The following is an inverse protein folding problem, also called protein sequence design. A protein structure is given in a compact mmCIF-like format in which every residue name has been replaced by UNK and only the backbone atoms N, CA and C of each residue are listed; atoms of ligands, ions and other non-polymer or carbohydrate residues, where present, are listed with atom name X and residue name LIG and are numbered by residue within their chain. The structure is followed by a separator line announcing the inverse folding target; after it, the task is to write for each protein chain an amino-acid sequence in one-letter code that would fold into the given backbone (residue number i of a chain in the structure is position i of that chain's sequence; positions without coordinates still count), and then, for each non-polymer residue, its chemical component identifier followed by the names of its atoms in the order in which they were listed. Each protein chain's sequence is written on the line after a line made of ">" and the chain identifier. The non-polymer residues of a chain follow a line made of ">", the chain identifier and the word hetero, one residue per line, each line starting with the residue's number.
data_IF_602471103417
#
_entry.id   IF_602471103417
#
_cell.length_a   1.000
_cell.length_b   1.000
_cell.length_c   1.000
_cell.angle_alpha   90.00
_cell.angle_beta   90.00
_cell.angle_gamma   90.00
#
_symmetry.space_group_name_H-M   'P 1'
#
loop_
_entity.id
_entity.type
_entity.pdbx_description
1 polymer ?
#
# COMPACT_ATOMS: atom_id res chain seq x y z
N UNK A 1 -15.17 -14.27 52.25
CA UNK A 1 -16.55 -15.55 52.03
C UNK A 1 -16.65 -15.11 50.26
N UNK A 2 -16.22 -16.22 49.34
CA UNK A 2 -16.44 -15.48 48.32
C UNK A 2 -17.86 -16.16 47.74
N UNK A 3 -18.52 -15.10 47.04
CA UNK A 3 -20.07 -15.51 46.13
C UNK A 3 -19.84 -16.69 44.82
N UNK A 4 -20.04 -18.01 45.60
CA UNK A 4 -19.76 -19.32 44.74
C UNK A 4 -21.08 -19.15 44.06
N UNK A 5 -22.16 -18.12 43.07
CA UNK A 5 -23.03 -17.85 42.52
C UNK A 5 -23.06 -17.24 41.75
N UNK A 6 -22.33 -16.54 40.86
CA UNK A 6 -22.41 -15.91 40.06
C UNK A 6 -22.91 -16.61 38.36
N UNK A 7 -23.65 -17.29 37.67
CA UNK A 7 -24.03 -17.26 36.56
C UNK A 7 -23.37 -17.17 35.47
N UNK A 8 -22.04 -17.94 35.57
CA UNK A 8 -21.67 -17.49 34.27
C UNK A 8 -22.44 -17.56 33.28
N UNK A 9 -22.39 -16.60 32.48
CA UNK A 9 -23.42 -16.36 30.92
C UNK A 9 -22.47 -17.61 30.10
N UNK A 10 -23.21 -18.26 29.63
CA UNK A 10 -22.85 -19.34 28.95
C UNK A 10 -21.75 -18.86 27.85
N UNK A 11 -20.92 -19.13 27.05
CA UNK A 11 -20.26 -18.90 25.88
C UNK A 11 -21.49 -18.91 25.21
N UNK A 12 -21.33 -17.61 23.75
CA UNK A 12 -22.42 -17.86 22.76
C UNK A 12 -22.11 -19.35 22.21
N UNK A 13 -23.21 -19.50 21.74
CA UNK A 13 -23.69 -21.04 20.76
C UNK A 13 -22.80 -20.67 19.46
N UNK A 14 -21.56 -21.56 19.08
CA UNK A 14 -20.71 -21.75 17.99
C UNK A 14 -21.40 -21.48 17.00
N UNK A 15 -21.28 -20.22 16.28
CA UNK A 15 -22.04 -19.63 14.94
C UNK A 15 -22.70 -20.70 13.94
N UNK A 16 -23.70 -20.85 13.72
CA UNK A 16 -24.56 -22.08 12.59
C UNK A 16 -23.00 -21.96 11.46
N UNK A 17 -22.98 -22.93 10.80
CA UNK A 17 -22.09 -22.90 9.73
C UNK A 17 -23.21 -22.00 8.68
N UNK A 18 -22.37 -20.95 7.91
CA UNK A 18 -23.24 -20.10 7.07
C UNK A 18 -23.41 -20.65 5.58
N UNK A 19 -23.87 -20.35 5.24
CA UNK A 19 -24.47 -21.27 3.50
C UNK A 19 -22.90 -21.29 3.16
N UNK A 20 -22.12 -22.50 2.55
CA UNK A 20 -21.26 -22.79 1.93
C UNK A 20 -21.27 -21.56 0.65
N UNK A 21 -20.60 -20.60 1.06
CA UNK A 21 -20.17 -20.15 -0.70
C UNK A 21 -18.79 -20.43 -1.20
N UNK A 22 -18.37 -21.74 -0.76
CA UNK A 22 -17.25 -22.29 -1.67
C UNK A 22 -17.75 -22.52 -2.74
N UNK A 23 -18.73 -22.48 -3.58
CA UNK A 23 -19.32 -22.37 -5.01
C UNK A 23 -18.66 -20.94 -5.92
N UNK A 24 -18.71 -20.35 -5.16
CA UNK A 24 -18.84 -18.95 -5.53
C UNK A 24 -17.17 -18.31 -5.89
N UNK A 25 -17.43 -17.84 -7.29
CA UNK A 25 -15.78 -17.38 -8.05
C UNK A 25 -15.81 -15.87 -7.95
N UNK A 26 -15.03 -15.24 -7.55
CA UNK A 26 -14.70 -13.80 -7.23
C UNK A 26 -13.58 -13.20 -7.59
N UNK A 27 -14.09 -12.61 -9.48
CA UNK A 27 -13.12 -11.42 -9.95
C UNK A 27 -12.31 -10.67 -9.12
N UNK A 28 -11.13 -10.42 -8.82
CA UNK A 28 -10.78 -9.33 -7.82
C UNK A 28 -9.66 -8.60 -8.87
N UNK A 29 -9.34 -7.27 -9.44
CA UNK A 29 -8.93 -6.59 -10.00
C UNK A 29 -7.47 -6.58 -9.40
N UNK A 30 -6.39 -6.81 -9.61
CA UNK A 30 -5.04 -6.31 -8.94
C UNK A 30 -4.94 -5.22 -9.45
N UNK A 31 -5.37 -4.18 -8.99
CA UNK A 31 -4.79 -2.74 -9.77
C UNK A 31 -5.02 -1.26 -8.43
N UNK A 32 -4.58 -0.58 -8.27
CA UNK A 32 -4.86 0.71 -8.00
C UNK A 32 -4.77 -0.07 -6.09
N UNK A 33 -5.77 0.92 -5.28
CA UNK A 33 -5.56 0.79 -3.89
C UNK A 33 -5.86 -0.96 -3.21
N UNK A 34 -6.00 -1.87 -4.47
CA UNK A 34 -6.28 -3.22 -4.01
C UNK A 34 -4.59 -3.60 -3.47
N UNK A 35 -3.45 -3.27 -3.94
CA UNK A 35 -2.29 -2.89 -3.38
C UNK A 35 -1.97 -3.33 -1.78
N UNK A 36 -2.64 -1.96 -1.61
CA UNK A 36 -2.25 -1.73 -0.31
C UNK A 36 -3.77 -2.32 0.54
N UNK A 37 -4.82 -2.52 -0.20
CA UNK A 37 -5.92 -2.88 0.55
C UNK A 37 -6.47 -4.60 0.78
N UNK A 38 -5.59 -5.43 -0.52
CA UNK A 38 -5.92 -6.98 -0.96
C UNK A 38 -6.18 -7.95 0.38
N UNK A 39 -5.11 -7.45 1.79
CA UNK A 39 -5.74 -8.50 2.58
C UNK A 39 -6.55 -8.36 3.43
N UNK A 40 -7.12 -7.39 4.01
CA UNK A 40 -8.69 -7.16 3.98
C UNK A 40 -10.05 -7.42 3.23
N UNK A 41 -9.43 -7.62 1.50
CA UNK A 41 -11.14 -8.23 0.82
C UNK A 41 -10.31 -9.90 0.99
N UNK A 42 -9.42 -10.41 1.24
CA UNK A 42 -8.86 -11.97 1.36
C UNK A 42 -9.74 -12.37 2.46
N UNK A 43 -9.09 -11.77 3.79
CA UNK A 43 -9.67 -12.01 5.02
C UNK A 43 -11.45 -11.70 5.40
N UNK A 44 -11.69 -10.80 4.51
CA UNK A 44 -13.22 -10.55 4.47
C UNK A 44 -13.96 -11.76 3.80
N UNK A 45 -13.88 -12.15 2.61
CA UNK A 45 -13.95 -13.21 1.98
C UNK A 45 -14.12 -14.39 1.94
N UNK A 46 -13.06 -14.70 2.42
CA UNK A 46 -12.85 -16.45 3.92
C UNK A 46 -13.86 -16.34 4.75
N UNK A 47 -14.25 -15.64 5.68
CA UNK A 47 -14.70 -15.19 6.64
C UNK A 47 -16.25 -15.37 5.86
N UNK A 48 -16.77 -15.03 4.40
CA UNK A 48 -17.97 -15.12 4.57
C UNK A 48 -18.11 -16.80 3.79
N UNK A 49 -16.81 -17.74 3.92
CA UNK A 49 -17.19 -19.06 3.19
C UNK A 49 -16.47 -19.11 1.90
N UNK A 50 -15.95 -17.93 1.32
CA UNK A 50 -15.29 -18.08 -0.11
C UNK A 50 -14.24 -18.87 -0.32
N UNK A 51 -13.76 -19.91 -0.51
CA UNK A 51 -12.55 -20.51 -0.73
C UNK A 51 -11.27 -19.48 -1.65
N UNK A 52 -10.14 -19.68 -0.77
CA UNK A 52 -9.32 -18.98 -1.87
C UNK A 52 -8.86 -18.83 -2.74
N UNK A 53 -8.78 -20.22 -3.72
CA UNK A 53 -8.54 -20.47 -4.84
C UNK A 53 -9.74 -20.05 -6.06
N UNK A 54 -10.90 -19.32 -5.58
CA UNK A 54 -11.93 -19.38 -6.04
C UNK A 54 -11.66 -17.26 -5.67
N UNK A 55 -11.18 -16.57 -4.85
CA UNK A 55 -10.70 -15.57 -4.93
C UNK A 55 -9.75 -15.27 -6.21
N UNK A 56 -10.09 -14.91 -7.53
CA UNK A 56 -9.32 -14.52 -8.55
C UNK A 56 -9.12 -13.48 -9.41
N UNK A 57 -7.34 -13.16 -8.81
CA UNK A 57 -6.81 -11.65 -8.87
C UNK A 57 -6.78 -12.00 -10.51
N UNK A 58 -6.35 -10.61 -11.35
CA UNK A 58 -6.15 -10.53 -12.37
C UNK A 58 -4.69 -10.72 -12.10
N UNK A 59 -3.60 -10.92 -13.13
CA UNK A 59 -2.53 -10.95 -13.67
C UNK A 59 -2.02 -9.58 -12.86
N UNK A 60 -0.51 -9.64 -13.32
CA UNK A 60 0.16 -8.24 -13.11
C UNK A 60 -0.23 -7.24 -14.71
N UNK A 61 0.07 -6.19 -14.53
CA UNK A 61 -0.07 -5.04 -15.45
C UNK A 61 0.66 -5.48 -16.42
N UNK A 62 0.36 -5.40 -17.79
CA UNK A 62 0.93 -5.90 -19.21
C UNK A 62 0.81 -5.02 -20.14
N UNK A 63 1.69 -4.68 -21.28
CA UNK A 63 0.87 -4.32 -22.49
C UNK A 63 0.07 -5.39 -23.35
N UNK A 64 0.52 -6.38 -22.83
CA UNK A 64 -0.53 -6.87 -23.97
C UNK A 64 -1.65 -7.76 -23.22
N UNK A 65 -2.13 -7.88 -21.52
CA UNK A 65 -2.98 -7.53 -20.78
C UNK A 65 -3.98 -6.57 -21.39
N UNK A 66 -3.07 -4.96 -21.19
CA UNK A 66 -4.18 -3.94 -22.02
C UNK A 66 -4.73 -3.78 -23.40
N UNK A 67 -3.73 -4.73 -24.28
CA UNK A 67 -3.86 -4.81 -25.88
C UNK A 67 -5.20 -6.23 -25.99
N UNK A 68 -4.54 -6.74 -25.27
CA UNK A 68 -5.80 -8.30 -25.46
C UNK A 68 -7.20 -7.94 -25.04
N UNK A 69 -7.14 -7.10 -23.93
CA UNK A 69 -8.27 -7.34 -22.78
C UNK A 69 -9.03 -6.34 -22.65
N UNK A 70 -8.45 -4.97 -22.51
CA UNK A 70 -8.86 -3.58 -22.24
C UNK A 70 -9.45 -2.61 -24.11
N UNK A 71 -8.54 -3.27 -24.97
CA UNK A 71 -8.68 -2.41 -26.50
C UNK A 71 -10.21 -1.71 -26.37
N UNK A 72 -10.14 -0.43 -26.13
CA UNK A 72 -11.48 0.21 -26.77
C UNK A 72 -12.80 0.76 -25.36
N UNK A 73 -12.08 -0.19 -24.24
CA UNK A 73 -12.75 -0.13 -22.94
C UNK A 73 -12.12 1.23 -22.20
N UNK A 74 -10.85 1.58 -22.17
CA UNK A 74 -10.34 2.47 -21.18
C UNK A 74 -10.91 3.76 -21.20
N UNK A 75 -10.18 4.98 -20.42
CA UNK A 75 -10.82 6.01 -20.33
C UNK A 75 -9.39 6.76 -21.19
N UNK A 76 -9.61 7.83 -21.36
CA UNK A 76 -8.65 8.67 -22.24
C UNK A 76 -7.95 10.23 -21.25
N UNK A 77 -8.80 10.28 -20.43
CA UNK A 77 -8.31 11.43 -19.36
C UNK A 77 -7.43 11.42 -18.12
N UNK A 78 -7.42 9.91 -18.31
CA UNK A 78 -6.98 9.30 -16.88
C UNK A 78 -5.14 9.02 -16.53
N UNK A 79 -4.99 9.22 -15.62
CA UNK A 79 -3.40 8.22 -14.62
C UNK A 79 -3.37 6.56 -15.46
N UNK A 80 -2.28 6.96 -15.94
CA UNK A 80 -1.95 5.54 -16.35
C UNK A 80 -2.27 4.11 -15.27
N UNK A 81 -2.12 4.34 -14.13
CA UNK A 81 -2.67 2.94 -13.81
C UNK A 81 -4.09 2.68 -13.49
N UNK A 82 -5.11 4.18 -13.95
CA UNK A 82 -6.90 4.35 -13.98
C UNK A 82 -6.72 3.49 -15.26
N UNK A 83 -5.75 3.66 -16.18
CA UNK A 83 -6.22 3.13 -17.87
C UNK A 83 -5.70 1.66 -17.73
N UNK A 84 -5.06 1.44 -16.87
CA UNK A 84 -4.62 -0.32 -16.76
C UNK A 84 -5.92 -1.27 -15.75
N UNK A 85 -6.88 -0.70 -15.42
CA UNK A 85 -8.27 -1.54 -14.67
C UNK A 85 -8.91 -2.08 -16.15
N UNK A 86 -8.93 -1.60 -17.29
CA UNK A 86 -9.72 -2.38 -18.64
C UNK A 86 -9.02 -2.98 -18.86
N UNK A 87 -7.87 -3.67 -18.68
CA UNK A 87 -7.18 -4.84 -19.43
C UNK A 87 -7.32 -5.77 -18.23
N UNK A 88 -7.33 -5.54 -16.95
CA UNK A 88 -7.38 -6.62 -15.96
C UNK A 88 -8.63 -6.68 -15.94
N UNK A 89 -9.98 -5.90 -16.01
CA UNK A 89 -11.65 -6.51 -16.23
C UNK A 89 -11.61 -7.46 -17.38
N UNK A 90 -11.18 -6.97 -18.76
CA UNK A 90 -11.80 -7.63 -19.31
C UNK A 90 -10.40 -9.25 -19.50
N UNK A 91 -9.29 -9.09 -18.62
CA UNK A 91 -8.73 -10.26 -18.46
C UNK A 91 -9.63 -11.21 -17.68
N UNK A 92 -10.45 -10.53 -16.36
CA UNK A 92 -10.78 -11.00 -15.71
C UNK A 92 -12.27 -11.72 -15.99
N UNK A 93 -13.00 -10.81 -17.35
CA UNK A 93 -14.20 -11.35 -17.94
C UNK A 93 -13.56 -12.65 -18.36
N UNK A 94 -12.85 -12.44 -20.04
CA UNK A 94 -12.61 -13.21 -20.96
C UNK A 94 -11.71 -14.13 -20.56
N UNK A 95 -10.63 -13.79 -20.19
CA UNK A 95 -9.29 -14.74 -20.19
C UNK A 95 -9.36 -15.74 -19.16
N UNK A 96 -10.23 -16.04 -18.61
CA UNK A 96 -10.39 -16.95 -17.41
C UNK A 96 -11.14 -18.26 -17.94
N UNK A 97 -10.37 -19.43 -17.34
CA UNK A 97 -10.94 -20.83 -18.25
C UNK A 97 -12.11 -21.48 -17.67
N UNK A 98 -12.36 -20.50 -16.30
CA UNK A 98 -13.79 -20.91 -15.77
C UNK A 98 -14.54 -19.52 -15.53
N UNK A 99 -16.25 -19.49 -16.01
CA UNK A 99 -16.52 -18.12 -15.88
C UNK A 99 -16.56 -17.93 -14.05
N UNK A 100 -16.48 -16.56 -13.81
CA UNK A 100 -16.64 -15.88 -12.64
C UNK A 100 -18.28 -15.80 -12.57
N UNK A 101 -18.62 -15.57 -11.11
CA UNK A 101 -20.10 -15.13 -10.34
C UNK A 101 -20.18 -14.27 -10.54
N UNK A 102 -18.94 -13.15 -9.84
CA UNK A 102 -18.70 -12.04 -9.20
C UNK A 102 -17.34 -11.38 -9.81
N UNK A 103 -17.32 -9.95 -10.43
CA UNK A 103 -16.29 -9.32 -10.59
C UNK A 103 -16.28 -8.12 -9.48
N UNK A 104 -15.82 -8.09 -8.21
CA UNK A 104 -15.78 -7.54 -7.23
C UNK A 104 -14.34 -6.32 -7.27
N UNK A 105 -14.89 -5.17 -7.34
CA UNK A 105 -13.88 -3.78 -7.61
C UNK A 105 -14.32 -2.82 -6.38
N UNK A 106 -13.91 -2.50 -5.88
CA UNK A 106 -14.95 -1.75 -4.43
C UNK A 106 -13.83 -0.50 -5.22
N UNK A 107 -15.27 0.89 -4.44
CA UNK A 107 -15.28 2.29 -4.58
C UNK A 107 -14.43 2.88 -3.23
N UNK A 108 -13.03 3.01 -3.18
CA UNK A 108 -12.36 3.08 -1.96
C UNK A 108 -12.48 4.60 -1.35
N UNK A 109 -13.28 5.01 -0.44
CA UNK A 109 -13.20 6.61 -0.61
C UNK A 109 -12.27 6.77 0.39
N UNK A 110 -11.49 5.84 1.44
CA UNK A 110 -10.46 6.58 2.17
C UNK A 110 -9.96 5.23 2.84
N UNK A 111 -8.91 5.54 3.23
CA UNK A 111 -7.72 4.07 3.24
C UNK A 111 -7.37 4.45 5.22
N UNK A 112 -7.30 3.53 5.38
CA UNK A 112 -6.75 3.10 6.96
C UNK A 112 -5.10 3.77 6.29
N UNK A 113 -5.13 4.84 7.39
CA UNK A 113 -3.72 5.38 7.89
C UNK A 113 -2.93 4.81 8.92
N UNK A 114 -1.80 5.24 9.12
CA UNK A 114 -0.79 5.09 10.35
C UNK A 114 -0.32 6.07 11.32
N UNK A 115 -1.06 7.33 9.75
CA UNK A 115 -0.31 8.86 10.24
C UNK A 115 -1.83 9.67 10.96
N UNK A 116 -1.37 10.27 12.14
CA UNK A 116 -2.00 11.13 13.20
C UNK A 116 -1.10 12.27 13.00
N UNK A 117 -1.93 13.20 14.34
CA UNK A 117 -1.65 14.31 14.53
C UNK A 117 -2.82 15.22 14.11
N UNK A 118 -1.95 15.95 12.94
CA UNK A 118 -3.04 17.54 12.39
C UNK A 118 -3.05 16.78 10.97
N UNK A 119 -2.99 15.42 10.31
CA UNK A 119 -3.67 14.78 9.29
C UNK A 119 -4.75 15.15 9.41
N UNK A 120 -5.34 16.21 7.91
CA UNK A 120 -6.55 16.22 8.12
C UNK A 120 -7.63 14.96 7.46
N UNK A 121 -7.09 14.22 6.59
CA UNK A 121 -7.85 13.27 5.89
C UNK A 121 -6.70 12.25 5.22
N UNK A 122 -7.52 11.23 4.96
CA UNK A 122 -6.97 10.28 4.24
C UNK A 122 -8.04 9.63 2.93
N UNK A 123 -8.33 10.50 2.50
CA UNK A 123 -8.75 10.18 1.28
C UNK A 123 -8.18 9.37 -0.11
N UNK A 124 -8.76 9.04 -1.00
CA UNK A 124 -8.40 8.17 -1.94
C UNK A 124 -8.35 9.39 -2.71
N UNK A 125 -7.41 8.98 -4.04
CA UNK A 125 -7.32 9.72 -5.35
C UNK A 125 -9.22 10.42 -5.87
N UNK A 126 -9.59 10.82 -6.25
CA UNK A 126 -11.26 10.73 -6.97
C UNK A 126 -11.32 10.09 -7.80
N UNK A 127 -10.29 10.15 -8.67
CA UNK A 127 -10.36 9.56 -10.08
C UNK A 127 -9.73 7.87 -9.89
N UNK A 128 -9.26 7.57 -8.79
CA UNK A 128 -8.75 6.31 -8.08
C UNK A 128 -9.98 5.57 -7.89
N UNK A 129 -10.64 6.22 -7.00
CA UNK A 129 -12.12 6.01 -5.89
C UNK A 129 -13.22 6.19 -7.09
N UNK A 130 -13.55 6.46 -8.22
CA UNK A 130 -14.57 6.66 -9.12
C UNK A 130 -13.97 5.93 -10.59
N UNK A 131 -12.77 4.70 -10.51
CA UNK A 131 -12.13 4.00 -11.44
C UNK A 131 -13.18 2.90 -11.77
N UNK A 132 -13.80 2.16 -10.58
CA UNK A 132 -14.53 0.74 -10.75
C UNK A 132 -15.85 1.28 -11.76
N UNK A 133 -16.75 2.47 -11.43
CA UNK A 133 -17.64 2.75 -12.04
C UNK A 133 -17.49 3.37 -13.65
N UNK A 134 -16.23 4.45 -13.84
CA UNK A 134 -16.19 4.90 -15.17
C UNK A 134 -15.56 3.62 -15.64
N UNK A 135 -14.44 3.12 -15.56
CA UNK A 135 -14.63 1.38 -16.18
C UNK A 135 -15.35 0.87 -16.24
N UNK A 136 -16.75 0.55 -15.57
CA UNK A 136 -17.58 -0.24 -15.90
C UNK A 136 -18.39 0.22 -17.22
N UNK A 137 -18.42 1.65 -17.15
CA UNK A 137 -19.37 1.67 -18.49
C UNK A 137 -19.11 1.94 -20.02
N UNK A 138 -17.20 1.82 -19.94
CA UNK A 138 -16.86 1.31 -20.97
C UNK A 138 -17.13 -0.20 -21.29
N UNK A 139 -17.51 -1.48 -20.58
CA UNK A 139 -17.95 -2.31 -20.78
C UNK A 139 -19.60 -2.66 -20.56
N UNK A 140 -20.12 -1.47 -21.05
CA UNK A 140 -21.49 -1.40 -21.24
C UNK A 140 -21.99 -0.38 -22.44
N UNK A 141 -21.12 0.59 -22.49
CA UNK A 141 -21.35 1.60 -23.47
C UNK A 141 -22.20 0.75 -25.21
N UNK A 142 -21.28 -0.32 -25.29
CA UNK A 142 -22.18 -0.80 -26.75
C UNK A 142 -23.46 -1.93 -26.34
N UNK A 143 -22.75 -2.86 -25.20
CA UNK A 143 -23.63 -4.45 -25.15
C UNK A 143 -23.41 -4.24 -23.03
N UNK A 144 -23.94 -4.74 -22.54
CA UNK A 144 -23.54 -5.37 -21.06
C UNK A 144 -23.15 -6.42 -21.07
N UNK A 145 -21.75 -6.48 -21.16
CA UNK A 145 -20.57 -7.65 -21.05
C UNK A 145 -21.20 -8.39 -20.20
N UNK A 146 -21.30 -7.35 -19.12
CA UNK A 146 -21.73 -8.30 -17.43
C UNK A 146 -22.61 -9.28 -17.91
N UNK A 147 -24.27 -9.22 -17.98
CA UNK A 147 -24.81 -9.69 -18.43
C UNK A 147 -24.97 -11.09 -19.10
N UNK A 148 -24.36 -10.68 -20.51
CA UNK A 148 -24.25 -11.58 -21.35
C UNK A 148 -23.26 -12.54 -20.92
N UNK A 149 -21.99 -12.35 -19.78
CA UNK A 149 -21.50 -13.83 -19.06
C UNK A 149 -22.00 -14.03 -18.19
N UNK A 150 -23.24 -13.10 -17.61
CA UNK A 150 -23.61 -13.82 -16.17
C UNK A 150 -22.77 -13.93 -15.33
N UNK A 151 -22.49 -12.34 -15.22
CA UNK A 151 -21.08 -11.70 -14.09
C UNK A 151 -22.21 -10.90 -13.24
N UNK A 152 -22.22 -11.10 -12.26
CA UNK A 152 -22.45 -9.93 -10.88
C UNK A 152 -21.46 -8.60 -10.76
N UNK A 153 -21.53 -7.81 -11.18
CA UNK A 153 -20.55 -6.35 -10.88
C UNK A 153 -20.91 -5.95 -9.77
N UNK A 154 -19.78 -5.94 -8.78
CA UNK A 154 -19.60 -5.33 -7.45
C UNK A 154 -18.96 -4.30 -7.69
N UNK A 155 -19.45 -2.73 -7.08
CA UNK A 155 -18.41 -1.74 -6.80
C UNK A 155 -18.89 -0.95 -5.33
N UNK A 156 -19.15 -1.74 -4.52
CA UNK A 156 -19.99 -1.35 -2.88
C UNK A 156 -18.23 -0.05 -2.96
N UNK A 157 -19.24 1.03 -2.25
CA UNK A 157 -18.56 2.31 -2.26
C UNK A 157 -17.87 2.54 -0.29
N UNK A 158 -16.96 2.21 -0.36
CA UNK A 158 -16.52 1.97 1.12
C UNK A 158 -15.50 2.83 1.65
N UNK A 159 -15.69 3.13 3.11
CA UNK A 159 -14.56 3.78 3.73
C UNK A 159 -14.33 3.36 4.79
N UNK A 160 -12.86 3.09 4.51
CA UNK A 160 -11.81 1.94 5.13
C UNK A 160 -11.26 2.47 6.41
N UNK A 161 -11.25 3.97 6.25
CA UNK A 161 -10.57 4.77 7.66
C UNK A 161 -11.68 4.85 8.88
N UNK A 162 -13.06 4.39 8.62
CA UNK A 162 -14.22 4.45 9.20
C UNK A 162 -14.75 3.54 9.74
N UNK A 163 -14.11 2.20 10.64
CA UNK A 163 -14.58 0.69 10.62
C UNK A 163 -15.78 0.54 11.02
N UNK A 164 -16.86 1.73 11.85
CA UNK A 164 -17.94 1.78 11.82
C UNK A 164 -18.75 1.37 10.81
N UNK A 165 -18.85 2.16 9.91
CA UNK A 165 -19.40 2.90 9.09
C UNK A 165 -19.34 1.43 8.02
N UNK A 166 -18.47 0.70 8.10
CA UNK A 166 -17.75 -0.17 6.61
C UNK A 166 -18.61 -1.66 6.47
N UNK A 167 -18.77 -2.13 7.76
CA UNK A 167 -20.17 -3.10 7.57
C UNK A 167 -21.67 -2.95 7.05
N UNK A 168 -22.57 -1.85 7.19
CA UNK A 168 -23.17 -1.02 7.00
C UNK A 168 -23.25 -1.04 5.22
N UNK A 169 -22.26 -0.49 4.87
CA UNK A 169 -21.76 0.16 3.65
C UNK A 169 -21.55 -1.29 2.58
N UNK A 170 -20.76 -2.27 2.69
CA UNK A 170 -20.62 -3.34 2.65
C UNK A 170 -21.32 -4.23 2.79
N UNK A 171 -22.29 -3.94 3.86
CA UNK A 171 -23.84 -4.79 3.32
C UNK A 171 -24.96 -4.31 2.35
N UNK A 172 -24.97 -3.40 2.51
CA UNK A 172 -25.76 -2.54 1.85
C UNK A 172 -25.44 -2.92 0.43
N UNK A 173 -23.90 -3.03 -0.23
CA UNK A 173 -23.42 -2.68 -1.52
C UNK A 173 -23.13 -4.37 -1.97
N UNK A 174 -23.38 -4.97 -1.67
CA UNK A 174 -22.83 -6.55 -1.63
C UNK A 174 -24.26 -7.49 -1.27
N UNK A 175 -25.34 -7.13 -0.48
CA UNK A 175 -27.17 -7.58 -0.23
C UNK A 175 -27.08 -8.32 -1.47
N UNK A 176 -27.73 -8.12 -2.54
CA UNK A 176 -28.62 -8.19 -3.74
C UNK A 176 -27.50 -8.91 -4.75
N UNK A 177 -26.16 -9.07 -4.41
CA UNK A 177 -24.85 -9.67 -5.04
C UNK A 177 -24.17 -11.18 -4.53
N UNK A 178 -24.38 -11.00 -3.08
CA UNK A 178 -24.03 -12.03 -2.41
C UNK A 178 -25.12 -12.95 -1.70
N UNK A 179 -25.65 -14.32 -2.43
CA UNK A 179 -26.48 -14.97 -1.90
C UNK A 179 -26.86 -15.29 -0.27
N UNK A 180 -27.87 -14.53 0.34
CA UNK A 180 -28.14 -14.90 1.82
C UNK A 180 -26.98 -13.77 2.58
N UNK A 181 -26.34 -12.97 2.19
CA UNK A 181 -25.47 -12.02 2.87
C UNK A 181 -26.31 -11.17 4.28
N UNK A 182 -26.20 -11.60 5.69
CA UNK A 182 -26.87 -10.75 6.40
C UNK A 182 -25.82 -10.24 6.74
N UNK A 183 -26.18 -8.64 7.52
CA UNK A 183 -25.91 -7.85 8.06
C UNK A 183 -24.73 -7.88 9.39
N UNK A 184 -25.02 -9.45 10.44
CA UNK A 184 -24.36 -10.22 11.48
C UNK A 184 -23.08 -10.55 10.49
N UNK A 185 -23.16 -11.09 9.06
CA UNK A 185 -22.26 -12.10 8.88
C UNK A 185 -21.19 -10.85 8.42
N UNK A 186 -21.74 -9.89 7.55
CA UNK A 186 -20.93 -8.80 7.40
C UNK A 186 -20.07 -8.24 8.29
N UNK A 187 -20.25 -7.89 9.66
CA UNK A 187 -20.17 -7.43 10.49
C UNK A 187 -19.02 -8.06 11.15
N UNK A 188 -19.03 -9.16 11.05
CA UNK A 188 -17.81 -10.20 11.70
C UNK A 188 -16.72 -10.78 10.27
N UNK A 189 -17.40 -10.84 8.62
CA UNK A 189 -16.18 -10.71 8.08
C UNK A 189 -15.50 -9.37 7.86
N UNK A 190 -16.08 -7.99 7.90
CA UNK A 190 -15.52 -6.83 8.43
C UNK A 190 -14.04 -6.71 9.36
N UNK A 191 -14.44 -7.40 10.27
CA UNK A 191 -13.55 -7.38 11.82
C UNK A 191 -12.86 -8.48 11.10
N UNK A 192 -12.76 -9.78 10.52
CA UNK A 192 -11.94 -10.54 10.05
C UNK A 192 -11.01 -9.65 8.90
N UNK A 193 -11.17 -9.09 7.96
CA UNK A 193 -10.77 -7.89 6.75
C UNK A 193 -9.79 -7.42 7.76
N UNK A 194 -10.00 -6.27 8.50
CA UNK A 194 -8.99 -5.51 9.13
C UNK A 194 -7.94 -6.30 9.84
N UNK A 195 -8.91 -7.43 10.54
CA UNK A 195 -7.30 -8.16 11.67
C UNK A 195 -6.61 -8.62 10.32
N UNK A 196 -6.51 -9.63 9.02
CA UNK A 196 -5.64 -10.01 7.91
C UNK A 196 -5.06 -8.77 7.77
N UNK A 197 -5.76 -8.13 7.61
CA UNK A 197 -5.05 -6.25 7.13
C UNK A 197 -3.74 -5.90 8.22
N UNK A 198 -4.25 -5.66 9.17
CA UNK A 198 -2.84 -5.01 10.29
C UNK A 198 -2.03 -6.36 10.21
N UNK A 199 -2.13 -7.23 10.77
CA UNK A 199 -1.41 -8.83 10.95
C UNK A 199 -0.25 -8.81 9.51
N UNK A 200 -0.50 -8.58 8.21
CA UNK A 200 -0.18 -8.50 6.82
C UNK A 200 1.18 -7.27 7.31
N UNK A 201 0.48 -6.11 7.64
CA UNK A 201 1.00 -4.74 7.87
C UNK A 201 2.45 -5.00 8.74
N UNK A 202 1.87 -5.63 9.96
CA UNK A 202 2.85 -5.58 10.77
C UNK A 202 3.81 -6.54 10.61
N UNK A 203 3.77 -7.94 10.22
CA UNK A 203 4.63 -8.68 9.33
C UNK A 203 5.41 -7.74 8.56
N UNK A 204 5.22 -7.37 7.57
CA UNK A 204 5.95 -6.13 6.48
C UNK A 204 6.53 -5.38 7.28
N UNK A 205 5.98 -4.62 7.92
CA UNK A 205 6.90 -3.22 8.44
C UNK A 205 8.00 -3.92 9.68
N UNK A 206 7.53 -5.42 10.55
CA UNK A 206 8.83 -6.28 11.20
C UNK A 206 10.12 -6.58 10.17
N UNK A 207 9.70 -6.98 9.12
CA UNK A 207 10.79 -6.94 7.92
C UNK A 207 11.50 -6.23 7.76
N UNK A 208 10.68 -4.87 7.52
CA UNK A 208 11.29 -3.48 7.05
C UNK A 208 12.71 -2.92 8.27
N UNK A 209 11.64 -3.13 9.86
CA UNK A 209 12.81 -2.88 10.49
C UNK A 209 14.36 -4.00 10.97
N UNK A 210 13.48 -5.43 10.35
CA UNK A 210 15.23 -6.19 10.13
C UNK A 210 16.38 -5.76 9.05
N UNK A 211 15.46 -5.33 7.91
CA UNK A 211 16.70 -4.68 7.10
C UNK A 211 17.37 -3.37 7.40
N UNK A 212 16.67 -2.25 8.24
CA UNK A 212 17.60 -1.45 8.92
C UNK A 212 18.30 -1.79 9.61
N UNK A 213 17.93 -2.47 10.94
CA UNK A 213 19.15 -3.11 11.21
C UNK A 213 20.24 -4.15 10.87
N UNK A 214 19.94 -4.56 9.67
CA UNK A 214 21.06 -5.37 9.18
C UNK A 214 21.68 -4.19 8.71
N UNK A 215 20.93 -2.98 7.65
CA UNK A 215 21.92 -2.41 7.40
C UNK A 215 23.01 -1.16 7.85
N UNK A 216 22.53 -1.13 9.69
CA UNK A 216 23.18 -0.67 10.85
C UNK A 216 24.43 -1.51 11.41
N UNK A 217 24.15 -2.93 11.47
CA UNK A 217 25.36 -3.85 11.94
C UNK A 217 26.07 -4.16 10.71
N UNK A 218 26.23 -3.81 9.87
CA UNK A 218 26.36 -4.07 8.31
C UNK A 218 27.14 -2.91 8.09
N UNK A 219 27.27 -1.48 8.37
CA UNK A 219 27.51 -0.19 7.53
C UNK A 219 27.10 0.10 6.23
N UNK A 220 26.02 -0.58 5.89
CA UNK A 220 25.79 -0.55 4.29
C UNK A 220 24.11 0.26 4.12
N UNK A 221 24.22 1.13 3.45
CA UNK A 221 23.17 2.25 2.71
C UNK A 221 21.66 1.47 2.17
N UNK A 222 20.57 1.80 2.10
CA UNK A 222 19.61 1.11 1.61
C UNK A 222 18.60 2.27 1.34
N UNK A 223 18.16 1.89 0.20
CA UNK A 223 17.06 2.66 -0.59
C UNK A 223 16.11 2.35 -0.10
N UNK A 224 15.32 3.86 0.07
CA UNK A 224 13.30 3.78 -0.25
C UNK A 224 13.02 4.57 -0.94
N UNK A 225 12.13 3.64 -1.65
CA UNK A 225 10.85 3.72 -2.48
C UNK A 225 9.79 5.27 -1.91
N UNK A 226 9.72 6.08 -2.22
CA UNK A 226 8.85 7.04 -2.36
C UNK A 226 7.78 6.69 -3.21
N UNK A 227 6.71 5.76 -3.95
CA UNK A 227 5.45 5.38 -4.72
C UNK A 227 4.10 5.33 -3.86
N UNK A 228 3.08 5.39 -4.89
CA UNK A 228 1.99 4.83 -4.42
C UNK A 228 2.07 3.30 -4.29
N UNK A 229 1.09 2.67 -3.83
CA UNK A 229 1.23 1.21 -3.38
C UNK A 229 1.01 0.24 -4.79
N UNK A 230 0.56 0.34 -5.96
CA UNK A 230 0.10 0.32 -7.17
C UNK A 230 1.84 0.34 -7.83
N UNK A 231 2.60 0.78 -8.15
CA UNK A 231 3.85 0.91 -8.34
C UNK A 231 4.45 -0.15 -7.63
N UNK A 232 4.10 -1.29 -6.93
CA UNK A 232 4.75 -2.58 -7.11
C UNK A 232 4.04 -3.38 -8.12
N UNK A 233 3.03 -3.10 -8.85
CA UNK A 233 3.13 -3.76 -10.34
C UNK A 233 3.60 -3.37 -11.24
N UNK A 234 4.38 -4.90 -11.52
CA UNK A 234 5.44 -4.68 -12.77
C UNK A 234 5.05 -3.51 -14.27
N UNK A 235 4.13 -3.83 -14.60
CA UNK A 235 3.48 -2.93 -15.74
C UNK A 235 3.19 -1.67 -15.27
N UNK A 236 3.31 -1.00 -14.37
CA UNK A 236 3.23 0.25 -13.40
C UNK A 236 4.00 0.84 -12.95
N UNK A 237 5.16 0.29 -11.73
CA UNK A 237 6.29 0.38 -11.53
C UNK A 237 7.23 0.26 -12.21
N UNK A 238 7.57 -0.29 -13.19
CA UNK A 238 8.60 -0.74 -13.82
C UNK A 238 9.90 -2.08 -13.31
N UNK A 239 9.52 -1.74 -12.09
CA UNK A 239 10.39 -3.14 -11.42
C UNK A 239 11.99 -2.86 -11.11
N UNK A 240 12.14 -1.29 -11.58
CA UNK A 240 13.03 0.11 -10.92
C UNK A 240 13.97 -0.48 -10.11
N UNK A 241 12.80 -0.98 -8.62
CA UNK A 241 13.42 -0.74 -7.72
C UNK A 241 13.66 -2.56 -7.40
N UNK A 242 13.34 -3.69 -8.51
CA UNK A 242 14.28 -4.52 -8.05
C UNK A 242 15.53 -4.82 -9.34
N UNK A 243 15.50 -3.83 -10.03
CA UNK A 243 17.33 -3.51 -10.95
C UNK A 243 18.09 -3.79 -10.10
N UNK A 244 17.69 -2.32 -9.12
CA UNK A 244 18.50 -1.62 -8.13
C UNK A 244 18.59 -2.73 -7.03
N UNK A 245 17.91 -3.89 -7.04
CA UNK A 245 18.28 -4.67 -5.43
C UNK A 245 18.72 -5.90 -6.32
N UNK A 246 19.29 -6.02 -7.65
CA UNK A 246 20.01 -6.93 -8.32
C UNK A 246 21.21 -6.48 -8.66
N UNK A 247 21.94 -5.08 -8.42
CA UNK A 247 23.04 -4.48 -7.72
C UNK A 247 23.54 -4.50 -6.16
N UNK A 248 22.53 -5.27 -5.59
CA UNK A 248 23.20 -5.77 -4.19
C UNK A 248 22.25 -4.56 -3.38
N UNK A 249 21.48 -3.73 -3.19
CA UNK A 249 21.25 -2.54 -2.50
C UNK A 249 19.81 -3.05 -1.67
N UNK A 250 19.49 -2.98 -0.28
CA UNK A 250 18.49 -3.28 0.38
C UNK A 250 17.70 -2.32 -0.21
N UNK A 251 15.97 -2.64 -0.54
CA UNK A 251 15.32 -2.22 -0.49
C UNK A 251 13.68 -1.80 0.31
N UNK A 252 13.36 -0.81 0.67
CA UNK A 252 11.93 -0.02 1.49
C UNK A 252 11.08 0.15 1.03
N UNK A 253 9.87 -0.27 0.94
CA UNK A 253 8.78 0.79 0.65
C UNK A 253 7.99 1.95 2.05
N UNK A 254 8.03 2.51 1.63
CA UNK A 254 7.17 3.54 2.69
C UNK A 254 5.67 3.33 2.86
N UNK A 255 5.18 2.32 2.44
CA UNK A 255 4.15 1.53 3.03
C UNK A 255 4.39 0.22 4.09
N UNK A 256 5.40 -0.04 4.10
CA UNK A 256 5.87 -0.96 5.59
C UNK A 256 7.11 -0.36 5.84
N UNK A 257 7.26 0.86 5.99
CA UNK A 257 8.78 0.99 6.61
C UNK A 257 8.19 0.96 7.96
N UNK A 258 9.23 0.57 8.88
CA UNK A 258 8.82 0.47 10.77
C UNK A 258 8.38 1.93 11.11
N UNK A 259 7.61 1.77 11.83
CA UNK A 259 6.67 2.32 12.85
C UNK A 259 6.88 1.97 14.43
N UNK A 260 8.01 1.53 14.56
CA UNK A 260 7.88 0.78 16.29
C UNK A 260 7.94 2.31 17.46
N UNK A 261 7.25 2.25 18.07
CA UNK A 261 7.28 3.48 19.19
C UNK A 261 8.98 3.87 19.57
N UNK A 262 9.55 2.87 19.87
CA UNK A 262 11.21 3.53 19.87
C UNK A 262 11.90 4.30 19.12
N UNK A 263 11.71 3.50 17.88
CA UNK A 263 12.87 3.94 16.39
C UNK A 263 11.51 5.57 16.12
N UNK A 264 10.19 5.70 16.39
CA UNK A 264 9.69 6.96 16.11
C UNK A 264 10.33 8.08 17.43
N UNK A 265 9.99 7.49 18.24
CA UNK A 265 10.38 8.14 19.10
C UNK A 265 12.03 8.91 19.33
N UNK A 266 12.84 8.08 19.09
CA UNK A 266 14.09 8.50 18.72
C UNK A 266 14.36 9.14 17.49
N UNK A 267 13.49 9.46 16.21
CA UNK A 267 13.59 9.83 15.07
C UNK A 267 13.04 11.19 15.21
N UNK A 268 12.11 11.17 15.86
CA UNK A 268 11.16 12.33 15.37
C UNK A 268 10.97 12.99 17.30
N UNK A 269 10.60 12.29 18.27
CA UNK A 269 10.75 13.11 19.70
C UNK A 269 11.58 14.34 19.58
N UNK A 270 12.49 14.60 19.40
CA UNK A 270 13.20 15.72 19.68
C UNK A 270 12.30 17.17 18.88
N UNK A 271 11.69 16.65 17.58
CA UNK A 271 10.97 17.82 17.03
C UNK A 271 9.37 17.85 17.70
N UNK A 272 9.27 16.90 18.35
CA UNK A 272 7.98 16.88 19.28
C UNK A 272 8.05 17.94 20.64
N UNK A 273 8.96 17.93 20.95
CA UNK A 273 9.60 18.33 22.45
C UNK A 273 9.90 19.67 22.23
N UNK A 274 10.09 20.15 21.00
CA UNK A 274 10.20 21.75 20.79
C UNK A 274 9.22 21.92 20.16
N UNK A 275 7.98 21.19 19.77
CA UNK A 275 6.60 22.21 19.34
C UNK A 275 6.40 22.22 18.04
N UNK A 276 7.29 21.70 17.47
CA UNK A 276 7.69 21.56 15.57
C UNK A 276 6.50 20.89 15.20
N UNK A 277 6.29 19.79 15.34
CA UNK A 277 5.34 18.53 15.24
C UNK A 277 4.54 17.82 16.72
N UNK A 278 3.31 17.66 16.50
CA UNK A 278 2.56 16.89 17.64
C UNK A 278 2.49 15.70 17.26
N UNK A 279 3.07 14.43 16.49
CA UNK A 279 3.44 13.16 16.83
C UNK A 279 4.73 12.69 15.79
N UNK A 280 4.91 11.63 15.68
CA UNK A 280 6.12 11.33 14.85
C UNK A 280 5.32 11.15 12.93
N UNK A 281 4.18 11.02 12.80
CA UNK A 281 3.78 10.92 12.45
C UNK A 281 2.50 12.58 11.46
N UNK A 282 3.20 13.53 12.21
CA UNK A 282 2.61 14.67 11.72
C UNK A 282 3.66 14.98 10.68
N UNK A 283 2.71 15.44 9.25
CA UNK A 283 3.64 15.86 8.42
C UNK A 283 3.05 17.46 7.95
N UNK A 284 2.22 17.80 8.74
CA UNK A 284 1.50 19.66 8.44
C UNK A 284 2.55 20.74 8.46
N UNK A 285 4.14 20.52 9.13
CA UNK A 285 5.13 21.17 9.15
C UNK A 285 6.04 21.30 7.81
N UNK A 286 5.51 20.10 6.72
CA UNK A 286 5.51 20.38 5.41
C UNK A 286 4.78 20.18 4.13
N UNK A 287 3.88 19.75 4.70
CA UNK A 287 2.09 19.13 4.01
C UNK A 287 1.15 20.04 4.70
N UNK A 288 0.56 21.27 4.28
CA UNK A 288 -0.41 21.92 4.92
C UNK A 288 -2.07 21.28 4.17
N UNK A 289 -1.80 20.68 3.30
CA UNK A 289 -2.81 20.01 2.38
C UNK A 289 -2.94 18.65 2.75
N UNK A 290 -2.82 18.40 4.08
CA UNK A 290 -2.86 17.00 4.02
C UNK A 290 -4.30 15.92 3.88
N UNK A 291 -4.76 15.72 2.52
CA UNK A 291 -5.84 15.40 2.67
C UNK A 291 -6.23 14.11 1.92
N UNK A 292 -5.09 13.61 1.53
CA UNK A 292 -5.02 12.27 0.47
C UNK A 292 -4.02 11.26 1.27
N UNK A 293 -4.68 10.18 1.86
CA UNK A 293 -4.20 9.63 2.22
C UNK A 293 -2.24 8.34 1.32
N UNK A 294 -2.07 8.70 0.34
CA UNK A 294 -0.88 8.04 -0.59
C UNK A 294 0.14 9.43 -0.90
N UNK A 295 -0.94 10.35 -0.53
CA UNK A 295 0.38 11.81 -0.82
C UNK A 295 0.94 12.25 0.20
N UNK A 296 0.00 11.74 1.75
CA UNK A 296 0.45 11.96 2.91
C UNK A 296 1.79 11.00 3.50
N UNK A 297 1.25 9.91 2.94
CA UNK A 297 2.01 8.62 3.12
C UNK A 297 3.90 9.21 2.21
N UNK A 298 3.89 9.29 1.07
CA UNK A 298 4.54 9.79 0.42
C UNK A 298 5.92 10.81 1.34
N UNK A 299 5.02 11.96 1.69
CA UNK A 299 5.67 12.95 2.30
C UNK A 299 6.13 12.40 3.95
N UNK A 300 5.51 11.96 4.60
CA UNK A 300 5.76 11.49 5.83
C UNK A 300 6.77 10.32 5.62
N UNK A 301 7.25 9.34 4.10
CA UNK A 301 8.48 8.54 3.83
C UNK A 301 9.32 9.54 3.59
N UNK A 302 9.13 10.66 2.59
CA UNK A 302 10.31 11.78 2.69
C UNK A 302 11.16 12.42 4.34
N UNK A 303 10.20 12.55 5.05
CA UNK A 303 10.53 12.72 6.70
C UNK A 303 11.70 12.09 7.43
N UNK A 304 11.01 10.77 6.95
CA UNK A 304 11.49 9.36 7.17
C UNK A 304 13.08 8.89 6.81
N UNK A 305 13.15 9.06 6.08
CA UNK A 305 14.32 8.90 4.82
C UNK A 305 15.34 10.05 5.59
N UNK A 306 14.86 11.22 5.63
CA UNK A 306 15.60 12.25 5.42
C UNK A 306 16.73 11.98 7.19
N UNK A 307 15.85 11.17 8.11
CA UNK A 307 16.24 11.32 9.28
C UNK A 307 16.97 10.04 9.88
N UNK A 308 16.68 9.10 8.75
CA UNK A 308 17.40 7.65 8.89
C UNK A 308 18.89 7.37 8.31
N UNK A 309 19.98 6.94 9.03
CA UNK A 309 21.11 7.43 8.65
C UNK A 309 21.57 6.17 7.77
N UNK A 310 20.88 4.90 7.65
CA UNK A 310 21.24 4.19 6.77
C UNK A 310 20.49 4.30 5.21
N UNK A 311 19.36 5.12 5.48
CA UNK A 311 18.63 5.30 4.24
C UNK A 311 19.23 6.80 3.14
N UNK A 312 20.36 5.95 2.23
CA UNK A 312 21.17 6.62 1.38
C UNK A 312 20.65 7.47 0.03
N UNK A 313 19.61 6.36 -0.12
CA UNK A 313 19.29 7.04 -1.81
C UNK A 313 17.29 6.60 -1.66
N UNK A 314 16.86 7.84 -1.98
CA UNK A 314 15.35 7.88 -2.44
C UNK A 314 15.30 7.79 -3.74
N UNK A 315 13.93 6.92 -4.11
CA UNK A 315 13.87 6.72 -5.61
C UNK A 315 12.14 6.96 -5.40
N UNK A 316 11.63 7.87 -5.85
CA UNK A 316 10.29 8.37 -6.35
C UNK A 316 9.99 7.75 -7.85
N UNK A 317 9.25 7.37 -7.59
CA UNK A 317 8.01 6.67 -8.48
C UNK A 317 6.84 7.33 -8.76
N UNK A 318 6.55 8.19 -10.20
CA UNK A 318 4.90 8.58 -10.46
C UNK A 318 4.43 8.33 -11.94
N UNK A 319 3.47 8.05 -11.80
CA UNK A 319 2.82 7.59 -12.97
C UNK A 319 2.38 8.82 -14.10
N UNK A 320 2.62 8.72 -15.31
CA UNK A 320 1.82 9.07 -16.13
C UNK A 320 0.46 10.08 -15.70
N UNK A 321 0.26 11.67 -15.47
CA UNK A 321 -0.55 12.35 -15.60
C UNK A 321 -1.17 11.96 -14.27
N UNK A 322 -0.47 11.92 -13.44
CA UNK A 322 -1.03 11.83 -11.55
C UNK A 322 -0.40 13.18 -11.25
N UNK A 323 -1.73 13.48 -11.64
CA UNK A 323 -2.44 14.88 -11.13
C UNK A 323 -2.20 15.11 -9.24
N UNK A 324 -1.91 14.16 -8.85
CA UNK A 324 -1.93 14.42 -6.78
C UNK A 324 -0.30 14.14 -6.69
N UNK A 325 0.22 13.67 -7.85
CA UNK A 325 2.13 13.39 -7.18
C UNK A 325 2.49 15.17 -7.87
N UNK A 326 1.92 15.54 -9.16
CA UNK A 326 2.92 17.04 -9.08
C UNK A 326 3.02 17.63 -8.26
N UNK A 327 2.13 18.28 -6.94
CA UNK A 327 2.50 19.39 -6.25
C UNK A 327 3.28 18.79 -4.98
N UNK A 328 3.51 17.54 -4.77
CA UNK A 328 4.51 16.69 -4.64
C UNK A 328 5.96 16.68 -4.20
N UNK A 329 6.42 16.33 -5.67
CA UNK A 329 7.80 16.51 -6.41
C UNK A 329 8.78 17.60 -5.59
N UNK A 330 8.58 18.84 -5.23
CA UNK A 330 9.26 20.03 -4.85
C UNK A 330 9.75 19.51 -3.33
N UNK A 331 8.43 19.68 -2.82
CA UNK A 331 8.43 19.30 -0.99
C UNK A 331 9.63 17.91 -0.74
N UNK A 332 9.21 17.17 -1.13
CA UNK A 332 9.60 15.72 -1.35
C UNK A 332 11.70 15.59 -2.25
N UNK A 333 11.79 16.38 -2.82
CA UNK A 333 13.17 16.59 -3.19
C UNK A 333 13.96 17.29 -2.39
N UNK A 334 13.55 18.52 -1.49
CA UNK A 334 13.91 19.21 -1.29
C UNK A 334 14.10 18.72 0.73
N UNK A 335 13.00 17.66 0.65
CA UNK A 335 13.31 17.41 2.23
C UNK A 335 14.32 16.11 1.88
N UNK A 336 14.21 15.29 1.39
CA UNK A 336 15.49 14.24 1.34
C UNK A 336 16.96 14.47 0.47
N UNK A 337 17.28 15.95 -0.04
CA UNK A 337 18.49 16.50 -0.35
C UNK A 337 18.79 16.96 0.64
N UNK A 338 17.86 18.14 1.45
CA UNK A 338 18.53 18.76 2.49
C UNK A 338 19.16 17.64 3.62
N UNK A 339 18.98 16.50 3.55
CA UNK A 339 19.14 15.79 4.24
C UNK A 339 20.89 14.62 4.18
N UNK A 340 21.33 15.43 2.94
CA UNK A 340 22.35 14.76 2.43
C UNK A 340 22.13 13.31 1.40
N UNK A 341 20.54 12.74 1.60
CA UNK A 341 20.61 11.89 1.08
C UNK A 341 20.28 11.82 -0.64
N UNK A 342 20.97 10.76 -1.24
CA UNK A 342 20.41 10.79 -2.80
C UNK A 342 19.25 10.29 -2.93
N UNK A 343 18.55 11.69 -4.12
CA UNK A 343 17.30 11.59 -4.50
C UNK A 343 17.35 11.10 -6.30
N UNK A 344 16.75 10.16 -6.63
CA UNK A 344 16.21 9.99 -7.94
C UNK A 344 14.77 10.08 -8.27
N UNK A 345 14.54 10.38 -9.34
CA UNK A 345 12.92 10.33 -9.20
C UNK A 345 12.48 10.23 -10.68
N UNK A 346 11.81 8.81 -11.08
CA UNK A 346 11.10 8.48 -12.07
C UNK A 346 9.82 8.77 -12.11
N UNK A 347 9.90 10.12 -13.18
CA UNK A 347 8.07 10.11 -13.88
C UNK A 347 7.96 10.21 -15.01
N UNK A 348 6.35 10.19 -15.26
CA UNK A 348 5.30 9.41 -16.33
C UNK A 348 5.28 7.88 -16.42
N UNK A 349 5.87 7.36 -15.78
CA UNK A 349 5.88 6.02 -15.71
C UNK A 349 4.33 5.25 -16.57
N UNK A 350 4.44 5.12 -18.06
CA UNK A 350 3.29 4.28 -18.32
C UNK A 350 3.57 3.44 -19.49
N UNK A 351 2.94 2.89 -19.99
CA UNK A 351 2.75 1.78 -21.05
C UNK A 351 4.15 1.30 -22.03
N UNK A 352 4.54 2.36 -21.90
CA UNK A 352 5.71 2.20 -22.97
C UNK A 352 7.04 1.92 -22.65
N UNK A 353 7.25 1.52 -20.84
CA UNK A 353 8.35 1.22 -20.28
C UNK A 353 9.44 1.26 -20.82
N UNK A 354 10.24 2.16 -21.14
CA UNK A 354 11.28 2.44 -21.83
C UNK A 354 12.69 1.71 -21.61
N UNK A 355 13.09 0.68 -21.13
CA UNK A 355 13.73 -0.11 -20.69
C UNK A 355 15.20 0.00 -20.46
N UNK A 356 15.76 0.29 -22.19
CA UNK A 356 17.29 1.21 -22.58
C UNK A 356 17.38 2.42 -21.37
N UNK A 357 16.60 3.26 -21.48
CA UNK A 357 16.78 4.77 -20.29
C UNK A 357 16.70 4.02 -18.98
N UNK A 358 15.51 3.16 -18.44
CA UNK A 358 15.36 2.53 -17.48
C UNK A 358 16.87 1.92 -16.66
N UNK A 359 17.38 1.33 -17.80
CA UNK A 359 18.75 0.66 -17.61
C UNK A 359 19.73 1.64 -17.05
N UNK A 360 20.28 2.41 -18.29
CA UNK A 360 21.11 3.54 -17.73
C UNK A 360 20.62 4.43 -16.68
N UNK A 361 19.86 4.82 -16.37
CA UNK A 361 19.34 5.65 -14.77
C UNK A 361 19.68 4.49 -13.74
N UNK A 362 19.30 3.39 -13.56
CA UNK A 362 19.51 2.30 -12.79
C UNK A 362 21.37 2.31 -12.06
N UNK A 363 21.95 2.12 -13.47
CA UNK A 363 23.46 1.95 -13.70
C UNK A 363 23.75 3.19 -12.87
N UNK A 364 23.22 4.56 -13.41
CA UNK A 364 23.89 5.89 -12.95
C UNK A 364 23.40 6.04 -11.34
N UNK A 365 22.19 5.61 -10.64
CA UNK A 365 22.12 5.35 -9.56
C UNK A 365 23.09 4.29 -8.75
N UNK A 366 23.39 3.08 -8.91
CA UNK A 366 24.14 2.20 -8.57
C UNK A 366 25.58 2.55 -8.58
N UNK A 367 26.04 3.65 -9.25
CA UNK A 367 27.45 4.23 -9.10
C UNK A 367 27.55 5.57 -8.33
N UNK A 368 26.26 6.01 -8.41
CA UNK A 368 26.33 7.24 -7.17
C UNK A 368 26.24 6.32 -6.01
N UNK A 369 25.55 5.54 -5.52
CA UNK A 369 25.31 4.96 -3.92
C UNK A 369 26.48 4.29 -3.69
N UNK A 370 27.11 3.65 -4.98
CA UNK A 370 28.78 2.96 -4.48
C UNK A 370 29.88 4.21 -3.81
N UNK A 371 29.93 5.32 -4.59
CA UNK A 371 30.58 6.43 -4.78
C UNK A 371 30.18 7.02 -3.07
N UNK A 372 29.01 7.58 -2.27
CA UNK A 372 28.52 8.05 -1.89
C UNK A 372 27.80 7.73 -0.43
N UNK A 373 27.58 6.45 -0.76
CA UNK A 373 26.70 6.07 0.77
C UNK A 373 27.48 5.89 1.55
N UNK A 374 28.64 5.35 1.30
CA UNK A 374 29.44 5.30 2.72
C UNK A 374 29.57 6.96 3.58
N UNK A 375 29.66 8.10 2.52
CA UNK A 375 30.41 9.17 3.49
C UNK A 375 28.72 9.75 3.70
N UNK A 376 27.48 9.77 2.93
CA UNK A 376 26.21 9.85 3.52
C UNK A 376 25.93 8.80 5.44
N UNK A 377 26.52 7.88 5.46
CA UNK A 377 25.74 7.21 6.54
C UNK A 377 27.05 7.95 7.30
N UNK A 378 28.09 8.10 7.12
CA UNK A 378 28.69 8.93 8.05
C UNK A 378 28.63 10.26 8.60
N UNK A 379 27.73 11.67 7.78
CA UNK A 379 27.96 12.35 7.92
C UNK A 379 25.94 12.26 9.00
N UNK A 380 25.52 11.30 8.28
CA UNK A 380 24.03 11.17 9.15
C UNK A 380 24.43 10.95 10.39
N UNK A 381 25.36 10.02 10.87
CA UNK A 381 25.84 9.42 11.60
C UNK A 381 26.13 10.02 12.97
N UNK A 382 27.10 11.24 12.45
CA UNK A 382 27.49 12.30 13.29
C UNK A 382 26.73 13.77 13.23
N UNK A 383 25.69 13.77 12.70
CA UNK A 383 24.02 14.25 12.68
C UNK A 383 23.27 13.80 13.81
N UNK A 384 23.12 12.52 13.78
CA UNK A 384 22.42 11.58 14.52
C UNK A 384 22.06 11.82 16.17
N UNK A 385 20.93 11.57 16.91
CA UNK A 385 20.97 11.95 18.36
C UNK A 385 21.28 10.58 18.80
N UNK A 386 21.90 10.05 20.46
CA UNK A 386 22.70 9.63 20.99
C UNK A 386 20.77 8.29 21.15
N UNK A 387 21.24 7.30 21.67
CA UNK A 387 20.41 5.95 21.38
C UNK A 387 19.71 5.46 20.58
N UNK A 388 19.98 5.67 19.81
CA UNK A 388 19.76 4.91 18.30
C UNK A 388 18.87 3.58 18.28
N UNK A 389 18.23 3.24 17.90
CA UNK A 389 17.65 1.45 18.49
C UNK A 389 17.63 0.74 17.77
N UNK A 390 18.02 1.33 16.07
CA UNK A 390 19.16 0.42 15.21
C UNK A 390 20.56 0.07 15.65
N UNK A 391 20.93 0.58 16.78
CA UNK A 391 22.30 0.17 16.80
C UNK A 391 22.56 -0.51 18.19
N UNK A 392 23.22 -1.89 18.16
CA UNK A 392 23.72 -2.62 19.52
C UNK A 392 23.39 -1.33 20.69
N UNK A 393 22.48 -1.80 21.80
CA UNK A 393 23.45 -0.39 22.82
C UNK A 393 24.63 -1.22 23.21
N UNK A 394 25.78 -0.15 23.45
CA UNK A 394 26.58 -0.15 23.98
C UNK A 394 27.05 -0.53 25.73
N UNK A 395 26.28 -1.96 26.03
CA UNK A 395 26.41 -2.27 27.06
C UNK A 395 26.22 -4.00 26.99
N UNK A 396 27.68 -4.52 26.83
CA UNK A 396 27.96 -5.98 26.57
C UNK A 396 29.34 -6.48 26.16
N UNK A 397 30.17 -5.30 25.52
CA UNK A 397 31.35 -4.95 25.09
C UNK A 397 33.36 -4.61 26.47
N UNK A 398 32.41 -4.68 27.48
CA UNK A 398 33.12 -4.82 28.88
C UNK A 398 33.01 -5.99 30.09
N UNK A 399 33.02 -7.07 29.82
CA UNK A 399 33.43 -8.03 30.34
C UNK A 399 34.02 -8.99 29.81
N UNK A 400 35.16 -8.88 28.93
CA UNK A 400 35.42 -10.16 28.43
C UNK A 400 36.93 -10.00 28.39
N UNK A 401 37.79 -9.00 29.56
CA UNK A 401 39.06 -8.67 29.47
C UNK A 401 39.75 -8.76 30.64
N UNK A 402 39.98 -9.98 31.31
CA UNK A 402 40.56 -10.22 31.97
C UNK A 402 41.80 -11.36 31.48
#
# INVERSE_FOLDING_TARGET
>A
MPRWFGRTRSAAPPRAPGPSRAKLRIGIPRVLNLWSTHQFWVGFFAELGVESRRLIFSSDTSEEQGRQFGKGRGTVDCCYPVKCIAGHYGELIFGQREKLDILFSPMIYNLPSFLSGHVARTLTCPRVMAAPENIKAGFMKERDVFAEQGIRYAAPFVSLDEPRLVPKQLWEGLGGVIPGLTAEETAGAVAAGYRALTEFNARLRRKGREVLEWCARENRGCLMVLARPYHMDPGIGHEIEVDLQAYGYPVLWTQYFPIDDDLMQWAFGPDIRAGRIKSPFDIRDVWPSSYSSNTNEILWGAKAAARMPWVTCVVRLASYECGMDQPTYTPVQQIVERSGTLFFSFQDLDSTKPAGSVKIRVETIAHYLEKYAGDIIEKKKAAMGPGCPLLPRAAEASLTGV
#
